data_IF_846583730442
#
_entry.id   IF_846583730442
#
_cell.length_a   1.000
_cell.length_b   1.000
_cell.length_c   1.000
_cell.angle_alpha   90.00
_cell.angle_beta   90.00
_cell.angle_gamma   90.00
#
_symmetry.space_group_name_H-M   'P 1'
#
loop_
_entity.id
_entity.type
_entity.pdbx_description
1 polymer ?
#
# COMPACT_ATOMS: atom_id res chain seq x y z
N UNK A 1 22.87 -21.23 -5.67
CA UNK A 1 22.36 -20.54 -5.01
C UNK A 1 21.43 -21.65 -4.05
N UNK A 2 22.15 -21.91 -2.73
CA UNK A 2 21.17 -22.57 -1.94
C UNK A 2 19.90 -22.57 -1.64
N UNK A 3 19.30 -22.50 -1.15
CA UNK A 3 18.20 -22.27 -0.62
C UNK A 3 17.37 -23.26 0.69
N UNK A 4 18.31 -22.46 1.55
CA UNK A 4 18.48 -23.32 2.80
C UNK A 4 17.05 -22.33 3.38
N UNK A 5 15.92 -23.33 3.70
CA UNK A 5 14.56 -23.51 4.37
C UNK A 5 15.01 -23.62 5.87
N UNK A 6 15.44 -22.73 6.81
CA UNK A 6 15.33 -23.15 8.09
C UNK A 6 14.34 -22.45 8.95
N UNK A 7 13.59 -23.52 9.11
CA UNK A 7 12.38 -23.96 9.95
C UNK A 7 12.56 -23.39 11.89
N UNK A 8 13.01 -21.66 11.79
CA UNK A 8 13.40 -21.25 12.66
C UNK A 8 12.04 -21.43 13.78
N UNK A 9 12.06 -21.96 14.81
CA UNK A 9 11.29 -21.49 15.75
C UNK A 9 10.43 -20.24 16.05
N UNK A 10 8.83 -19.94 16.04
CA UNK A 10 8.17 -18.69 16.42
C UNK A 10 9.00 -18.06 17.90
N UNK A 11 9.66 -16.81 17.31
CA UNK A 11 10.23 -16.10 18.00
C UNK A 11 8.81 -15.40 18.75
N UNK A 12 8.96 -15.23 20.28
CA UNK A 12 7.67 -14.78 21.18
C UNK A 12 7.39 -13.11 20.43
N UNK A 13 8.37 -12.45 19.37
CA UNK A 13 7.55 -11.25 18.68
C UNK A 13 7.02 -11.64 17.69
N UNK A 14 6.57 -13.02 17.21
CA UNK A 14 5.50 -12.87 16.17
C UNK A 14 6.30 -12.05 14.54
N UNK A 15 7.53 -11.70 14.86
CA UNK A 15 8.53 -11.48 13.36
C UNK A 15 9.12 -12.25 13.10
N UNK A 16 8.88 -12.32 11.46
CA UNK A 16 9.75 -13.15 10.39
C UNK A 16 10.81 -12.69 9.83
N UNK A 17 11.83 -13.05 9.46
CA UNK A 17 12.34 -12.62 8.38
C UNK A 17 11.84 -13.27 7.38
N UNK A 18 11.57 -11.93 6.29
CA UNK A 18 11.20 -12.32 5.32
C UNK A 18 12.42 -12.49 3.80
N UNK A 19 13.29 -11.47 3.58
CA UNK A 19 14.12 -11.80 2.80
C UNK A 19 15.63 -10.52 4.14
N UNK A 20 16.59 -10.62 3.18
CA UNK A 20 17.71 -10.58 3.78
C UNK A 20 18.85 -10.42 2.69
N UNK A 21 19.93 -9.74 2.71
CA UNK A 21 20.43 -9.35 1.59
C UNK A 21 21.80 -8.10 1.45
N UNK A 22 22.96 -8.26 0.69
CA UNK A 22 23.84 -7.04 1.00
C UNK A 22 24.16 -7.03 -0.28
N UNK A 23 24.26 -5.97 -0.57
CA UNK A 23 24.76 -4.92 -2.07
C UNK A 23 26.24 -4.36 -1.84
N UNK A 24 27.08 -4.16 -3.24
CA UNK A 24 28.21 -3.48 -2.96
C UNK A 24 29.47 -3.75 -2.58
N UNK A 25 29.36 -5.44 -2.29
CA UNK A 25 30.31 -6.33 -1.74
C UNK A 25 30.38 -6.52 0.10
N UNK A 26 28.87 -5.95 0.42
CA UNK A 26 28.45 -6.03 1.39
C UNK A 26 28.76 -5.07 2.08
N UNK A 27 29.21 -3.73 1.65
CA UNK A 27 29.34 -2.44 2.32
C UNK A 27 27.48 -1.97 2.38
N UNK A 28 26.76 -2.57 2.28
CA UNK A 28 25.35 -2.17 2.21
C UNK A 28 24.98 -3.34 2.67
N UNK A 29 23.97 -3.39 4.04
CA UNK A 29 22.88 -4.80 4.19
C UNK A 29 21.27 -4.66 4.42
N UNK A 30 20.84 -5.34 4.15
CA UNK A 30 19.33 -4.99 4.40
C UNK A 30 18.66 -6.53 4.84
N UNK A 31 17.41 -6.41 5.65
CA UNK A 31 16.68 -7.19 6.39
C UNK A 31 15.46 -7.06 6.26
N UNK A 32 14.53 -7.60 5.42
CA UNK A 32 13.14 -7.30 5.76
C UNK A 32 12.52 -8.44 6.40
N UNK A 33 11.39 -7.81 7.17
CA UNK A 33 10.78 -8.93 8.39
C UNK A 33 9.27 -8.70 8.01
N UNK A 34 8.96 -9.45 8.43
CA UNK A 34 7.02 -9.49 7.86
C UNK A 34 6.69 -10.01 9.69
N UNK A 35 5.56 -8.89 9.65
CA UNK A 35 5.05 -9.09 11.02
C UNK A 35 3.57 -9.92 10.99
N UNK A 36 3.11 -10.44 12.26
CA UNK A 36 1.82 -11.16 11.72
C UNK A 36 0.65 -10.75 10.59
N UNK A 37 0.57 -11.50 10.06
CA UNK A 37 -0.68 -11.49 9.24
C UNK A 37 -1.89 -11.34 10.13
N UNK A 38 -2.90 -10.29 9.73
CA UNK A 38 -4.26 -10.31 9.98
C UNK A 38 -5.09 -10.47 8.54
N UNK A 39 -6.59 -10.80 8.93
CA UNK A 39 -7.58 -10.91 7.95
C UNK A 39 -8.24 -9.72 8.01
N UNK A 40 -8.92 -9.46 6.95
CA UNK A 40 -9.68 -8.78 6.81
C UNK A 40 -11.16 -9.36 6.35
N UNK A 41 -12.06 -8.75 6.73
CA UNK A 41 -13.27 -9.55 6.61
C UNK A 41 -13.66 -11.02 6.87
N UNK A 42 -14.97 -11.41 6.49
CA UNK A 42 -15.65 -12.69 7.13
C UNK A 42 -14.74 -14.06 6.48
N UNK A 43 -13.98 -13.84 5.07
CA UNK A 43 -13.70 -14.14 4.24
C UNK A 43 -12.13 -14.41 3.40
N UNK A 44 -11.57 -14.12 5.18
CA UNK A 44 -10.28 -13.64 5.40
C UNK A 44 -9.21 -13.20 4.12
N UNK A 45 -9.11 -11.96 4.08
CA UNK A 45 -8.17 -11.12 2.98
C UNK A 45 -6.97 -11.20 3.79
N UNK A 46 -6.07 -12.19 3.39
CA UNK A 46 -4.76 -11.70 4.47
C UNK A 46 -3.73 -10.35 3.94
N UNK A 47 -3.72 -9.81 5.06
CA UNK A 47 -2.76 -9.03 4.81
C UNK A 47 -1.73 -9.11 5.77
N UNK A 48 -0.36 -9.06 5.12
CA UNK A 48 0.87 -9.22 5.94
C UNK A 48 1.68 -7.72 6.10
N UNK A 49 1.60 -6.99 6.83
CA UNK A 49 2.60 -6.18 7.14
C UNK A 49 4.26 -6.43 7.27
N UNK A 50 5.23 -5.49 6.19
CA UNK A 50 6.37 -5.77 6.32
C UNK A 50 7.12 -4.24 6.79
N UNK A 51 8.51 -4.93 7.41
CA UNK A 51 9.24 -3.88 7.96
C UNK A 51 10.81 -3.77 7.15
N UNK A 52 11.34 -2.58 6.94
CA UNK A 52 12.14 -2.88 5.75
C UNK A 52 13.55 -2.39 7.17
N UNK A 53 14.16 -3.03 7.26
CA UNK A 53 15.72 -2.68 8.18
C UNK A 53 16.78 -2.51 6.80
N UNK A 54 18.05 -1.38 6.57
CA UNK A 54 18.89 -1.34 6.15
C UNK A 54 19.94 -1.01 7.03
N UNK A 55 21.65 -1.31 6.64
CA UNK A 55 22.59 -0.50 7.18
C UNK A 55 23.66 -0.48 6.29
N UNK A 56 24.61 0.54 6.43
CA UNK A 56 25.98 0.67 5.27
C UNK A 56 27.20 0.64 6.72
N UNK A 57 28.44 0.47 5.82
CA UNK A 57 29.54 0.16 7.16
C UNK A 57 30.48 1.44 5.88
N UNK A 58 30.06 1.13 5.18
CA UNK A 58 30.51 2.52 4.09
C UNK A 58 31.14 3.95 4.90
N UNK A 59 30.29 4.50 5.36
CA UNK A 59 30.22 5.65 6.32
C UNK A 59 29.27 6.55 5.80
N UNK A 60 28.63 5.96 4.30
CA UNK A 60 27.63 6.88 3.69
C UNK A 60 26.34 6.44 3.79
N UNK A 61 25.83 5.64 3.93
CA UNK A 61 24.04 4.81 4.15
C UNK A 61 23.82 4.82 5.74
N UNK A 62 22.87 5.35 5.52
CA UNK A 62 22.51 5.19 7.06
C UNK A 62 21.55 4.07 7.99
N UNK A 63 21.96 4.04 9.17
CA UNK A 63 20.65 2.87 9.77
C UNK A 63 19.56 3.10 9.31
N UNK A 64 18.80 2.54 8.98
CA UNK A 64 17.11 2.81 8.26
C UNK A 64 16.11 2.05 8.36
N UNK A 65 15.03 2.33 9.12
CA UNK A 65 13.70 1.62 9.29
C UNK A 65 12.68 2.18 8.48
N UNK A 66 11.83 1.42 7.83
CA UNK A 66 10.76 1.96 7.07
C UNK A 66 9.42 0.58 7.05
N UNK A 67 8.47 0.65 7.00
CA UNK A 67 7.12 0.04 6.89
C UNK A 67 6.93 0.16 5.31
N UNK A 68 6.96 -0.99 4.94
CA UNK A 68 6.72 -0.97 3.36
C UNK A 68 6.07 -2.66 3.02
N UNK A 69 5.17 -1.94 2.23
CA UNK A 69 4.27 -3.19 0.88
C UNK A 69 5.23 -3.47 0.01
N UNK A 70 6.92 -3.27 -0.61
CA UNK A 70 7.53 -3.77 -1.64
C UNK A 70 8.45 -5.22 -0.74
N UNK A 71 8.40 -6.30 -1.77
CA UNK A 71 9.21 -7.04 -1.15
C UNK A 71 10.82 -6.54 -2.00
N UNK A 72 11.88 -6.45 -0.91
CA UNK A 72 13.23 -6.17 -1.33
C UNK A 72 13.83 -7.39 -1.91
N UNK A 73 14.37 -8.12 -3.40
CA UNK A 73 14.95 -8.68 -3.89
C UNK A 73 15.71 -8.41 -4.94
N UNK A 74 16.22 -7.01 -5.03
CA UNK A 74 16.92 -6.64 -5.83
C UNK A 74 17.13 -5.72 -5.10
N UNK A 75 18.55 -4.59 -5.07
CA UNK A 75 18.96 -3.14 -5.07
C UNK A 75 18.28 -1.95 -6.25
N UNK A 76 17.35 -2.09 -7.06
CA UNK A 76 15.92 -1.77 -7.88
C UNK A 76 14.86 -1.51 -6.56
N UNK A 77 14.66 -2.71 -6.33
CA UNK A 77 13.57 -2.51 -5.11
C UNK A 77 13.86 -2.40 -3.86
N UNK A 78 15.04 -2.32 -3.33
CA UNK A 78 15.12 -1.28 -2.36
C UNK A 78 15.40 0.19 -2.43
N UNK A 79 15.89 0.47 -3.95
CA UNK A 79 15.83 1.96 -3.77
C UNK A 79 14.05 2.46 -3.67
N UNK A 80 13.67 1.46 -4.66
CA UNK A 80 12.18 2.00 -4.83
C UNK A 80 11.43 2.02 -3.19
N UNK A 81 11.55 0.91 -2.15
CA UNK A 81 10.94 1.13 -0.85
C UNK A 81 11.47 2.40 -0.13
N UNK A 82 12.72 2.71 0.04
CA UNK A 82 13.38 3.42 0.47
C UNK A 82 12.82 5.25 0.17
N UNK A 83 12.81 5.37 -1.63
CA UNK A 83 12.30 6.19 -1.41
C UNK A 83 10.37 6.59 -1.33
N UNK A 84 9.82 5.04 -1.16
CA UNK A 84 8.50 5.61 -0.84
C UNK A 84 8.21 6.12 0.88
N UNK A 85 9.19 5.41 1.22
CA UNK A 85 9.51 5.36 2.61
C UNK A 85 9.78 6.97 2.89
N UNK A 86 10.64 7.23 2.15
CA UNK A 86 11.14 9.19 2.41
C UNK A 86 10.00 10.13 1.85
N UNK A 87 9.10 9.50 1.01
CA UNK A 87 8.31 10.12 0.62
C UNK A 87 7.01 10.65 1.23
N UNK A 88 6.82 9.78 1.81
CA UNK A 88 5.61 8.88 2.64
C UNK A 88 6.54 9.71 4.19
N UNK A 89 7.45 10.35 4.79
CA UNK A 89 7.78 9.92 5.81
C UNK A 89 7.54 9.36 6.94
N UNK A 90 7.70 7.75 6.28
CA UNK A 90 7.63 6.91 6.80
C UNK A 90 9.24 6.43 7.36
N UNK A 91 10.14 6.96 7.02
CA UNK A 91 11.59 6.16 7.07
C UNK A 91 12.61 7.09 7.80
N UNK A 92 13.04 6.17 8.56
CA UNK A 92 13.67 6.39 9.99
C UNK A 92 14.93 6.20 9.58
N UNK A 93 15.85 7.54 9.83
CA UNK A 93 17.57 6.83 9.06
C UNK A 93 18.27 7.98 10.52
N UNK A 94 18.94 7.06 10.66
CA UNK A 94 19.90 7.58 11.83
C UNK A 94 21.22 7.52 11.24
N UNK A 95 22.39 8.59 11.60
CA UNK A 95 23.60 8.34 11.12
C UNK A 95 24.17 8.18 11.96
N UNK A 96 25.35 7.03 11.43
CA UNK A 96 26.35 6.63 12.65
C UNK A 96 27.62 7.42 13.67
N UNK A 97 27.01 8.92 13.49
CA UNK A 97 27.50 9.59 14.55
C UNK A 97 26.67 10.00 15.55
N UNK A 98 27.80 10.39 16.58
CA UNK A 98 26.75 10.71 18.21
C UNK A 98 26.71 9.38 18.64
N UNK A 99 25.70 9.58 19.97
CA UNK A 99 25.38 8.46 21.00
C UNK A 99 24.13 7.47 20.04
N UNK A 100 24.67 6.52 19.78
CA UNK A 100 24.05 5.68 19.09
C UNK A 100 22.93 5.20 19.47
N UNK A 101 22.44 4.53 21.05
CA UNK A 101 21.75 4.34 21.98
C UNK A 101 20.36 5.00 22.10
N UNK A 102 20.65 6.22 22.13
CA UNK A 102 19.49 7.27 22.08
C UNK A 102 18.55 7.61 20.74
N UNK A 103 19.53 7.24 19.57
CA UNK A 103 18.67 6.65 17.92
C UNK A 103 17.92 5.42 18.13
N UNK A 104 18.66 4.76 18.66
CA UNK A 104 17.77 3.08 18.46
C UNK A 104 16.82 3.20 19.58
N UNK A 105 16.75 4.01 20.61
CA UNK A 105 15.78 3.90 21.01
C UNK A 105 14.44 4.78 20.69
N UNK A 106 14.91 6.12 19.73
CA UNK A 106 13.91 6.51 18.62
C UNK A 106 13.39 5.50 17.57
N UNK A 107 14.33 4.63 17.02
CA UNK A 107 14.04 3.58 16.11
C UNK A 107 12.88 2.48 16.48
N UNK A 108 13.41 2.17 17.91
CA UNK A 108 12.34 1.67 18.29
C UNK A 108 10.76 2.04 18.46
N UNK A 109 10.67 3.05 19.28
CA UNK A 109 9.31 3.98 19.42
C UNK A 109 8.68 3.75 18.13
N UNK A 110 9.67 4.43 17.25
CA UNK A 110 8.78 4.58 15.67
C UNK A 110 8.37 2.68 15.10
N UNK A 111 8.73 2.12 15.59
CA UNK A 111 8.37 0.60 15.11
C UNK A 111 7.46 0.05 15.71
N UNK A 112 7.17 0.59 17.23
CA UNK A 112 5.81 0.64 18.12
C UNK A 112 4.80 1.46 17.90
N UNK A 113 4.85 2.95 17.26
CA UNK A 113 3.97 3.09 15.98
C UNK A 113 3.37 3.18 15.10
N UNK A 114 4.37 2.17 14.38
CA UNK A 114 3.74 1.71 13.55
C UNK A 114 3.31 0.47 13.55
N UNK A 115 3.57 -0.52 14.27
CA UNK A 115 2.68 -1.27 14.93
C UNK A 115 1.22 -0.93 15.15
N UNK A 116 1.06 0.04 15.74
CA UNK A 116 0.06 0.93 16.23
C UNK A 116 -0.90 0.96 15.34
N UNK A 117 -0.55 1.54 14.04
CA UNK A 117 -0.88 2.08 12.98
C UNK A 117 -1.77 1.07 12.09
N UNK A 118 -0.56 -0.38 11.87
CA UNK A 118 -1.20 -1.35 11.67
C UNK A 118 -2.37 -1.55 12.22
N UNK A 119 -2.48 -1.96 13.31
CA UNK A 119 -3.69 -1.67 14.11
C UNK A 119 -4.87 -1.21 14.14
N UNK A 120 -4.59 0.01 13.42
CA UNK A 120 -5.77 1.19 13.24
C UNK A 120 -6.19 0.50 12.03
N UNK A 121 -5.53 0.25 11.07
CA UNK A 121 -5.89 0.27 9.63
C UNK A 121 -6.69 -1.37 9.67
N UNK A 122 -6.29 -2.20 10.35
CA UNK A 122 -6.99 -3.15 10.30
C UNK A 122 -8.18 -3.39 11.17
N UNK A 123 -8.64 -1.87 12.13
CA UNK A 123 -9.84 -2.23 12.61
C UNK A 123 -10.45 -1.29 11.35
N UNK A 124 -10.15 -0.56 10.46
CA UNK A 124 -10.63 0.37 9.63
C UNK A 124 -11.04 -0.11 8.54
N UNK A 125 -9.88 -1.64 8.09
CA UNK A 125 -10.54 -2.13 7.17
C UNK A 125 -11.41 -3.11 7.62
N UNK A 126 -11.27 -3.66 8.87
CA UNK A 126 -12.45 -4.99 8.83
C UNK A 126 -13.62 -4.19 9.40
N UNK A 127 -13.79 -2.84 9.69
CA UNK A 127 -14.85 -1.80 9.54
C UNK A 127 -15.59 -1.77 8.20
N UNK A 128 -14.88 -1.56 7.19
CA UNK A 128 -15.19 -1.28 5.92
C UNK A 128 -15.54 -2.86 5.11
N UNK A 129 -15.12 -3.91 5.88
CA UNK A 129 -15.39 -5.41 5.28
C UNK A 129 -17.12 -6.02 5.77
N UNK A 130 -17.02 -5.32 6.74
CA UNK A 130 -18.17 -5.87 7.57
C UNK A 130 -19.60 -4.65 7.55
N UNK A 131 -19.69 -3.66 6.64
CA UNK A 131 -20.22 -3.11 5.98
C UNK A 131 -21.08 -3.87 4.43
N UNK A 132 -22.00 -4.83 4.72
CA UNK A 132 -22.41 -4.99 3.61
C UNK A 132 -23.05 -3.92 2.72
N UNK A 133 -23.48 -4.30 1.28
CA UNK A 133 -23.55 -3.06 0.48
C UNK A 133 -24.24 -3.71 -0.62
N UNK A 134 -25.51 -2.92 -0.89
CA UNK A 134 -26.46 -2.82 -2.38
C UNK A 134 -25.60 -2.39 -3.47
N UNK A 135 -25.84 -3.08 -4.39
CA UNK A 135 -25.63 -2.54 -5.95
C UNK A 135 -25.56 -0.92 -6.13
N UNK A 136 -26.43 -0.36 -6.08
CA UNK A 136 -27.15 0.80 -5.60
C UNK A 136 -26.10 1.75 -5.09
N UNK A 137 -25.59 1.20 -3.74
CA UNK A 137 -25.14 1.98 -2.60
C UNK A 137 -23.48 2.03 -3.22
N UNK A 138 -22.75 1.10 -3.99
CA UNK A 138 -21.86 0.63 -4.97
C UNK A 138 -21.72 1.65 -5.55
N UNK A 139 -22.95 2.10 -6.71
CA UNK A 139 -22.91 2.92 -7.53
C UNK A 139 -22.69 4.14 -6.79
N UNK A 140 -23.25 4.85 -6.46
CA UNK A 140 -23.02 6.19 -5.50
C UNK A 140 -22.00 6.20 -4.81
N UNK A 141 -21.20 5.30 -4.18
CA UNK A 141 -20.31 5.42 -3.61
C UNK A 141 -18.60 5.82 -4.73
N UNK A 142 -18.88 4.77 -5.91
CA UNK A 142 -17.73 4.76 -6.94
C UNK A 142 -18.62 6.54 -7.82
N UNK A 143 -19.84 6.49 -8.06
CA UNK A 143 -20.21 7.86 -8.53
C UNK A 143 -19.35 9.17 -7.67
N UNK A 144 -19.27 8.99 -6.20
CA UNK A 144 -19.08 9.89 -5.59
C UNK A 144 -17.29 10.28 -5.81
N UNK A 145 -16.46 8.63 -6.08
CA UNK A 145 -15.12 8.35 -5.97
C UNK A 145 -14.80 8.83 -7.07
N UNK A 146 -15.57 8.70 -8.52
CA UNK A 146 -15.48 9.00 -9.76
C UNK A 146 -15.50 10.71 -9.55
N UNK A 147 -15.85 11.25 -9.04
CA UNK A 147 -15.97 12.95 -9.24
C UNK A 147 -15.17 13.64 -8.80
N UNK A 148 -14.56 12.67 -7.48
CA UNK A 148 -13.52 13.59 -6.63
C UNK A 148 -12.28 13.20 -7.44
N UNK A 149 -11.81 12.20 -8.50
CA UNK A 149 -10.46 11.95 -9.07
C UNK A 149 -10.50 12.92 -10.25
N UNK A 150 -11.67 12.87 -10.80
CA UNK A 150 -11.82 13.28 -11.93
C UNK A 150 -12.76 14.57 -12.05
N UNK A 151 -13.51 15.32 -11.18
CA UNK A 151 -14.14 16.71 -11.38
C UNK A 151 -13.65 17.73 -11.70
N UNK A 152 -12.60 18.10 -11.45
CA UNK A 152 -11.12 19.19 -11.66
C UNK A 152 -11.16 18.86 -13.68
N UNK A 153 -11.72 17.87 -14.45
CA UNK A 153 -11.27 17.66 -15.48
C UNK A 153 -12.38 18.90 -16.57
N UNK A 154 -13.32 18.64 -15.77
CA UNK A 154 -14.35 18.97 -16.43
C UNK A 154 -14.82 20.87 -16.05
N UNK A 155 -15.27 21.64 -16.88
CA UNK A 155 -15.46 23.15 -16.23
C UNK A 155 -16.71 23.20 -15.62
N UNK A 156 -17.31 22.12 -15.14
CA UNK A 156 -18.34 21.90 -13.86
C UNK A 156 -18.31 20.62 -13.82
N UNK A 157 -18.65 20.65 -11.99
CA UNK A 157 -18.84 18.87 -11.62
C UNK A 157 -19.93 18.38 -11.95
N UNK A 158 -20.00 17.64 -12.79
CA UNK A 158 -20.50 16.53 -13.56
C UNK A 158 -21.90 16.00 -12.50
N UNK A 159 -23.21 16.36 -12.96
CA UNK A 159 -24.08 15.60 -12.01
C UNK A 159 -23.98 14.08 -12.55
N UNK A 160 -25.22 13.25 -11.48
CA UNK A 160 -25.35 11.97 -11.98
C UNK A 160 -25.45 11.07 -12.86
N UNK A 161 -26.50 11.89 -13.36
CA UNK A 161 -26.89 11.96 -15.01
C UNK A 161 -25.75 12.33 -16.29
N UNK A 162 -24.71 13.27 -15.48
CA UNK A 162 -24.15 13.49 -16.65
C UNK A 162 -23.13 12.52 -16.28
N UNK A 163 -22.49 11.95 -15.91
CA UNK A 163 -21.71 10.89 -15.53
C UNK A 163 -22.17 9.56 -16.07
N UNK A 164 -23.49 9.18 -16.68
CA UNK A 164 -23.76 7.83 -16.92
C UNK A 164 -23.79 7.89 -18.74
N UNK A 165 -24.10 9.56 -19.08
CA UNK A 165 -23.78 9.81 -20.31
C UNK A 165 -22.90 9.80 -21.11
N UNK A 166 -21.45 9.81 -20.13
CA UNK A 166 -20.04 9.94 -20.40
C UNK A 166 -19.40 8.59 -20.41
N UNK A 167 -18.68 8.42 -21.82
CA UNK A 167 -18.40 7.28 -22.23
C UNK A 167 -17.04 6.91 -21.02
N UNK A 168 -16.37 8.03 -21.01
CA UNK A 168 -14.57 8.01 -20.11
C UNK A 168 -15.27 7.54 -19.11
N UNK A 169 -16.46 8.13 -18.43
CA UNK A 169 -17.19 8.01 -16.79
C UNK A 169 -17.45 6.56 -16.90
N UNK A 170 -18.28 5.90 -17.71
CA UNK A 170 -18.81 4.87 -17.64
C UNK A 170 -18.11 3.84 -18.26
N UNK A 171 -17.25 3.51 -19.39
CA UNK A 171 -15.59 2.70 -19.50
C UNK A 171 -15.16 2.51 -18.09
N UNK A 172 -14.87 3.13 -16.92
CA UNK A 172 -14.04 3.11 -15.57
C UNK A 172 -14.74 3.02 -14.73
N UNK A 173 -16.22 3.12 -14.56
CA UNK A 173 -16.90 2.43 -13.61
C UNK A 173 -17.64 0.60 -14.39
N UNK A 174 -17.53 0.55 -15.85
CA UNK A 174 -17.66 -0.88 -15.57
C UNK A 174 -16.65 -1.62 -15.28
N UNK A 175 -15.49 -0.51 -14.85
CA UNK A 175 -14.19 -1.73 -15.40
C UNK A 175 -14.36 -2.28 -13.32
N UNK A 176 -14.60 -1.02 -12.79
CA UNK A 176 -14.71 -1.13 -11.67
C UNK A 176 -15.80 -2.48 -11.18
N UNK A 177 -16.80 -1.70 -11.44
CA UNK A 177 -17.88 -3.20 -11.24
C UNK A 177 -17.82 -4.63 -11.77
N UNK A 178 -16.55 -4.48 -12.84
CA UNK A 178 -16.21 -6.14 -13.25
C UNK A 178 -15.44 -6.70 -12.28
N UNK A 179 -14.49 -5.74 -11.56
CA UNK A 179 -13.20 -5.71 -10.75
C UNK A 179 -14.23 -6.36 -9.75
N UNK A 180 -15.47 -5.77 -9.14
CA UNK A 180 -16.07 -6.10 -7.83
C UNK A 180 -17.03 -7.42 -7.80
N UNK A 181 -17.29 -7.48 -8.91
CA UNK A 181 -18.41 -8.99 -9.81
C UNK A 181 -17.19 -10.40 -9.04
N UNK A 182 -16.12 -10.27 -9.74
CA UNK A 182 -15.14 -11.09 -9.81
C UNK A 182 -14.52 -11.44 -8.01
N UNK A 183 -14.22 -10.32 -7.04
CA UNK A 183 -14.00 -9.87 -6.06
C UNK A 183 -14.67 -10.65 -4.63
N UNK A 184 -15.93 -10.00 -4.98
CA UNK A 184 -17.29 -10.91 -4.41
C UNK A 184 -17.52 -11.83 -3.48
N UNK A 185 -17.06 -12.64 -5.03
CA UNK A 185 -16.62 -14.19 -4.42
C UNK A 185 -15.36 -14.37 -3.61
N UNK A 186 -14.95 -14.12 -3.70
CA UNK A 186 -13.49 -13.95 -2.18
C UNK A 186 -13.65 -13.03 -0.99
N UNK A 187 -13.87 -12.11 -1.34
CA UNK A 187 -14.46 -11.11 0.07
C UNK A 187 -15.75 -10.84 0.59
N UNK A 188 -16.91 -11.32 -0.19
CA UNK A 188 -17.91 -10.59 0.15
C UNK A 188 -18.59 -9.32 -0.77
N UNK A 189 -19.51 -8.73 -0.82
CA UNK A 189 -20.11 -7.81 -1.00
C UNK A 189 -20.41 -6.43 -0.17
N UNK A 190 -19.55 -6.19 0.14
CA UNK A 190 -18.78 -5.38 1.04
C UNK A 190 -18.13 -4.03 0.81
N UNK A 191 -18.24 -2.41 1.77
CA UNK A 191 -17.62 -2.04 0.92
C UNK A 191 -16.04 -2.05 1.39
N UNK A 192 -15.47 -2.92 1.59
CA UNK A 192 -13.79 -2.94 1.64
C UNK A 192 -13.89 -4.09 -0.09
N UNK A 193 -14.21 -4.43 -0.82
CA UNK A 193 -14.82 -4.79 -2.25
C UNK A 193 -14.57 -3.80 -2.89
N UNK A 194 -16.00 -2.80 -2.51
CA UNK A 194 -15.81 -1.73 -3.21
C UNK A 194 -14.76 -1.05 -3.88
N UNK A 195 -14.08 -0.61 -2.40
CA UNK A 195 -13.02 0.38 -2.51
C UNK A 195 -11.74 -0.16 -3.14
N UNK A 196 -11.39 -1.78 -2.74
CA UNK A 196 -10.47 -2.48 -3.99
C UNK A 196 -10.52 -2.67 -4.99
N UNK A 197 -11.71 -2.79 -5.29
CA UNK A 197 -12.18 -2.52 -6.89
C UNK A 197 -11.31 -1.08 -7.60
N UNK A 198 -11.79 -0.09 -6.60
CA UNK A 198 -10.97 1.29 -7.51
C UNK A 198 -9.56 0.81 -7.58
N UNK A 199 -9.09 0.43 -6.51
CA UNK A 199 -7.33 0.96 -5.85
C UNK A 199 -6.94 -0.56 -6.97
N UNK A 200 -7.58 -1.62 -7.05
CA UNK A 200 -7.09 -2.79 -8.20
C UNK A 200 -7.02 -1.71 -9.62
N UNK A 201 -7.91 -0.83 -9.99
CA UNK A 201 -7.84 -0.54 -11.17
C UNK A 201 -6.90 0.49 -11.59
N UNK A 202 -6.51 1.21 -10.44
CA UNK A 202 -5.50 2.31 -10.27
C UNK A 202 -3.98 1.51 -10.14
N UNK A 203 -3.72 0.27 -9.78
CA UNK A 203 -2.65 -0.47 -10.08
C UNK A 203 -2.49 -1.44 -11.30
N UNK A 204 -3.80 -1.67 -11.64
CA UNK A 204 -2.96 -2.61 -13.18
C UNK A 204 -3.91 -2.30 -14.17
N UNK A 205 -4.87 -1.57 -14.14
CA UNK A 205 -5.98 -1.18 -15.23
C UNK A 205 -6.04 0.68 -15.92
N UNK A 206 -5.53 1.27 -15.45
CA UNK A 206 -5.32 2.23 -15.72
C UNK A 206 -4.30 2.62 -16.77
N UNK A 207 -4.42 3.21 -18.11
CA UNK A 207 -3.58 3.62 -18.99
C UNK A 207 -2.94 4.75 -19.19
N UNK A 208 -1.31 4.09 -19.29
CA UNK A 208 -0.34 5.10 -19.35
C UNK A 208 0.11 4.96 -20.92
N UNK A 209 0.47 6.49 -21.65
CA UNK A 209 0.64 6.39 -22.82
C UNK A 209 2.44 7.01 -22.97
N UNK A 210 3.41 6.78 -24.00
CA UNK A 210 4.68 7.09 -24.58
C UNK A 210 5.64 6.33 -23.89
N UNK A 211 7.14 6.52 -25.06
CA UNK A 211 7.69 5.26 -24.45
C UNK A 211 8.08 4.63 -23.19
N UNK A 212 8.43 5.83 -22.16
CA UNK A 212 8.48 5.72 -20.62
C UNK A 212 6.77 5.22 -20.19
N UNK A 213 5.76 4.64 -20.64
CA UNK A 213 4.47 4.04 -20.27
C UNK A 213 4.64 3.40 -18.64
N UNK A 214 5.95 2.25 -18.88
CA UNK A 214 6.18 1.70 -17.59
C UNK A 214 6.57 2.05 -16.55
N UNK A 215 7.69 2.65 -16.87
CA UNK A 215 8.23 3.83 -15.71
C UNK A 215 7.26 5.02 -15.05
N UNK A 216 6.80 5.35 -15.96
CA UNK A 216 5.80 6.52 -15.33
C UNK A 216 4.28 6.05 -14.88
N UNK A 217 3.61 4.89 -14.55
CA UNK A 217 3.00 4.14 -13.65
C UNK A 217 3.49 3.52 -12.63
N UNK A 218 4.66 3.22 -12.99
CA UNK A 218 5.63 2.26 -11.70
C UNK A 218 5.30 3.54 -10.60
N UNK A 219 6.29 5.04 -11.19
CA UNK A 219 6.71 6.16 -10.52
C UNK A 219 5.16 6.61 -9.88
N UNK A 220 4.02 6.76 -10.24
CA UNK A 220 2.82 7.12 -10.38
C UNK A 220 1.79 6.48 -8.93
N UNK A 221 1.85 4.82 -9.44
CA UNK A 221 1.30 3.90 -8.69
C UNK A 221 2.20 4.16 -7.20
N UNK A 222 3.02 4.24 -7.06
CA UNK A 222 4.27 4.17 -5.93
C UNK A 222 4.65 5.85 -5.16
N UNK A 223 4.75 6.71 -5.69
CA UNK A 223 4.84 8.14 -5.62
C UNK A 223 4.28 9.24 -6.74
N UNK A 224 3.31 9.22 -7.46
CA UNK A 224 2.44 10.34 -7.80
C UNK A 224 1.19 10.31 -7.30
N UNK A 225 0.14 10.63 -8.02
CA UNK A 225 -1.13 11.12 -8.10
C UNK A 225 -1.83 9.22 -8.06
N UNK A 226 -1.58 8.44 -7.96
CA UNK A 226 -1.96 7.32 -8.04
C UNK A 226 -1.74 6.32 -6.38
N UNK A 227 -0.72 6.96 -5.97
CA UNK A 227 -0.57 6.54 -4.77
C UNK A 227 -1.19 7.62 -3.86
N UNK A 228 -1.76 8.79 -3.66
CA UNK A 228 -2.66 10.02 -3.53
C UNK A 228 -4.35 9.52 -3.39
N UNK A 229 -4.61 9.15 -4.72
CA UNK A 229 -5.73 8.71 -5.16
C UNK A 229 -6.19 7.46 -3.95
N UNK A 230 -5.66 6.44 -3.81
CA UNK A 230 -5.70 5.48 -3.36
C UNK A 230 -6.16 5.67 -1.80
N UNK A 231 -5.27 6.47 -0.91
CA UNK A 231 -5.29 7.39 0.22
C UNK A 231 -6.81 7.96 -0.04
N UNK A 232 -7.02 8.99 -0.81
CA UNK A 232 -8.57 9.21 -0.93
C UNK A 232 -9.43 8.37 -1.31
N UNK A 233 -9.24 7.46 -1.97
CA UNK A 233 -10.30 6.50 -2.06
C UNK A 233 -10.98 5.91 -0.68
N UNK A 234 -9.65 5.40 0.19
CA UNK A 234 -9.84 4.94 1.10
C UNK A 234 -10.64 5.49 2.14
N UNK A 235 -10.36 7.20 2.37
CA UNK A 235 -10.74 8.51 3.01
C UNK A 235 -12.46 8.25 2.68
N UNK A 236 -12.33 8.50 0.97
CA UNK A 236 -14.08 8.19 1.07
C UNK A 236 -15.25 6.72 1.15
N UNK A 237 -14.36 5.84 1.35
CA UNK A 237 -14.64 4.37 1.97
C UNK A 237 -15.13 4.69 3.26
N UNK A 238 -14.41 5.31 4.05
CA UNK A 238 -14.25 5.66 5.56
C UNK A 238 -15.59 6.90 5.81
N UNK A 239 -15.74 7.48 5.42
CA UNK A 239 -16.95 8.45 5.08
C UNK A 239 -18.50 7.73 4.78
N UNK A 240 -18.50 6.91 4.15
CA UNK A 240 -19.96 6.16 3.50
C UNK A 240 -19.94 4.95 4.20
N UNK A 241 -18.76 4.84 5.40
CA UNK A 241 -19.32 3.50 6.33
C UNK A 241 -19.89 3.90 7.48
#
# INVERSE_FOLDING_TARGET
>A
MRNDRSSGSPDSSGSKIETAGSFNNGSRVFVQMRGNAFDVGPKNDVNIPMTLFTNGHDGQWPLSSLPTSIRVICQNTLNMALRQGKKNNMLISLKHTGNIQDRLESMIQAIENWKERTREFEVKANGLACKEVTTEFVQKFWTHVYMNMFGDIHDSPMNEDQIADNKAASSTLIKWSNTFDSEVKHSGANLWTAMNSVTYWLDHQQIYRGEKKHENRFNDILFGKGAKEKVDVMNAALAFA
#
